data_IF_066421694192
#
_entry.id   IF_066421694192
#
_cell.length_a   1.000
_cell.length_b   1.000
_cell.length_c   1.000
_cell.angle_alpha   90.00
_cell.angle_beta   90.00
_cell.angle_gamma   90.00
#
_symmetry.space_group_name_H-M   'P 1'
#
loop_
_entity.id
_entity.type
_entity.pdbx_description
1 polymer ?
#
# COMPACT_ATOMS: atom_id res chain seq x y z
N UNK A 1 -13.48 -43.15 8.30
CA UNK A 1 -12.55 -43.20 8.03
C UNK A 1 -12.59 -43.16 6.39
N UNK A 2 -11.28 -41.53 6.04
CA UNK A 2 -11.40 -40.86 5.15
C UNK A 2 -10.61 -39.58 6.00
N UNK A 3 -9.36 -39.36 5.71
CA UNK A 3 -7.97 -38.88 6.14
C UNK A 3 -8.21 -37.35 5.43
N UNK A 4 -8.27 -36.42 5.65
CA UNK A 4 -7.54 -34.87 5.28
C UNK A 4 -6.50 -34.99 4.62
N UNK A 5 -6.58 -34.72 3.86
CA UNK A 5 -5.18 -34.35 2.82
C UNK A 5 -4.29 -33.13 3.22
N UNK A 6 -3.15 -33.65 4.04
CA UNK A 6 -2.52 -32.75 4.82
C UNK A 6 -1.40 -32.10 3.57
N UNK A 7 -1.49 -30.96 3.37
CA UNK A 7 -0.67 -30.23 2.17
C UNK A 7 0.87 -30.35 3.16
N UNK A 8 1.69 -30.99 2.85
CA UNK A 8 3.02 -30.56 2.82
C UNK A 8 3.47 -29.86 1.98
N UNK A 9 5.24 -29.20 2.47
CA UNK A 9 5.53 -27.98 1.62
C UNK A 9 5.71 -28.18 0.13
N UNK A 10 5.35 -27.55 -0.80
CA UNK A 10 5.31 -27.53 -2.11
C UNK A 10 6.38 -27.25 -2.80
N UNK A 11 7.20 -28.08 -2.92
CA UNK A 11 8.20 -28.07 -3.99
C UNK A 11 9.07 -27.11 -4.66
N UNK A 12 10.36 -26.45 -4.21
CA UNK A 12 10.98 -25.17 -4.28
C UNK A 12 11.37 -24.86 -5.61
N UNK A 13 10.65 -24.11 -6.33
CA UNK A 13 10.67 -23.76 -7.84
C UNK A 13 10.31 -21.86 -7.28
N UNK A 14 11.26 -21.00 -7.11
CA UNK A 14 11.61 -19.60 -6.54
C UNK A 14 9.95 -19.05 -7.61
N UNK A 15 8.74 -18.65 -7.03
CA UNK A 15 8.31 -17.62 -7.55
C UNK A 15 8.78 -16.63 -8.24
N UNK A 16 8.19 -16.46 -9.37
CA UNK A 16 8.46 -14.85 -9.91
C UNK A 16 7.80 -13.54 -9.29
N UNK A 17 8.45 -12.69 -8.86
CA UNK A 17 7.87 -12.09 -8.02
C UNK A 17 7.64 -10.92 -9.39
N UNK A 18 6.50 -10.33 -9.07
CA UNK A 18 6.51 -8.91 -9.86
C UNK A 18 5.62 -7.79 -9.41
N UNK A 19 5.22 -6.43 -9.99
CA UNK A 19 4.56 -5.68 -9.73
C UNK A 19 3.45 -4.78 -10.55
N UNK A 20 2.54 -4.31 -10.40
CA UNK A 20 1.71 -3.13 -11.07
C UNK A 20 1.05 -2.37 -10.61
N UNK A 21 0.44 -1.59 -11.66
CA UNK A 21 -1.00 -0.81 -11.37
C UNK A 21 -2.51 -0.73 -12.46
N UNK A 22 -2.84 -0.33 -11.79
CA UNK A 22 -3.78 0.21 -12.51
C UNK A 22 -3.88 2.16 -12.58
N UNK A 23 -2.67 2.23 -13.53
CA UNK A 23 -2.43 3.86 -13.80
C UNK A 23 -3.72 4.85 -13.97
N UNK A 24 -4.03 5.53 -13.34
CA UNK A 24 -5.37 6.88 -13.48
C UNK A 24 -5.24 7.85 -13.43
N UNK A 25 -6.07 8.44 -14.37
CA UNK A 25 -6.19 9.59 -14.04
C UNK A 25 -7.48 10.33 -14.64
N UNK A 26 -7.80 11.64 -13.70
CA UNK A 26 -8.78 12.57 -14.05
C UNK A 26 -9.35 12.19 -15.69
N UNK A 27 -10.34 11.77 -16.06
CA UNK A 27 -10.80 12.42 -17.57
C UNK A 27 -11.46 13.97 -17.69
N UNK A 28 -11.10 13.99 -18.93
CA UNK A 28 -11.24 15.10 -19.85
C UNK A 28 -12.84 15.63 -19.31
N UNK A 29 -13.71 15.02 -19.38
CA UNK A 29 -15.38 15.60 -18.97
C UNK A 29 -15.98 15.75 -17.25
N UNK A 30 -14.59 15.74 -16.42
CA UNK A 30 -14.96 15.92 -15.72
C UNK A 30 -15.97 16.88 -15.06
N UNK A 31 -16.66 17.43 -14.80
CA UNK A 31 -17.59 18.54 -14.40
C UNK A 31 -18.52 18.09 -13.51
N UNK A 32 -17.33 17.49 -12.49
CA UNK A 32 -17.45 16.84 -11.08
C UNK A 32 -18.16 14.93 -11.56
N UNK A 33 -18.74 14.32 -10.74
CA UNK A 33 -19.53 13.46 -10.02
C UNK A 33 -20.59 13.97 -10.23
N UNK A 34 -21.63 13.62 -11.65
CA UNK A 34 -23.26 13.61 -11.83
C UNK A 34 -23.49 12.36 -11.22
N UNK A 35 -24.37 12.51 -10.12
CA UNK A 35 -25.02 11.93 -9.53
C UNK A 35 -25.51 10.41 -10.17
N UNK A 36 -24.66 9.50 -9.97
CA UNK A 36 -25.24 8.22 -10.36
C UNK A 36 -24.27 7.06 -11.12
N UNK A 37 -23.01 7.86 -12.00
CA UNK A 37 -22.56 7.13 -12.42
C UNK A 37 -20.63 7.39 -12.11
N UNK A 38 -20.27 6.37 -11.36
CA UNK A 38 -18.89 6.39 -10.60
C UNK A 38 -17.88 6.43 -11.68
N UNK A 39 -18.12 6.17 -13.42
CA UNK A 39 -17.03 5.46 -13.87
C UNK A 39 -16.71 6.97 -15.10
N UNK A 40 -18.12 8.17 -14.83
CA UNK A 40 -18.00 9.39 -15.63
C UNK A 40 -16.65 10.21 -15.68
N UNK A 41 -15.52 9.92 -14.80
CA UNK A 41 -14.19 10.91 -14.82
C UNK A 41 -13.37 10.14 -14.28
N UNK A 42 -13.43 9.03 -14.81
CA UNK A 42 -11.52 8.50 -14.66
C UNK A 42 -11.63 7.75 -15.79
N UNK A 43 -10.29 7.97 -16.13
CA UNK A 43 -9.65 7.43 -17.19
C UNK A 43 -8.08 6.32 -16.78
N UNK A 44 -7.82 5.21 -17.53
CA UNK A 44 -6.84 4.33 -17.18
C UNK A 44 -6.00 3.71 -18.59
N UNK A 45 -4.65 4.15 -18.16
CA UNK A 45 -4.12 3.65 -18.64
C UNK A 45 -3.69 2.17 -19.06
N UNK A 46 -3.43 1.48 -20.39
CA UNK A 46 -3.57 0.10 -20.77
C UNK A 46 -2.47 0.11 -22.04
N UNK A 47 -1.39 -0.52 -21.85
CA UNK A 47 -0.04 -0.86 -22.45
C UNK A 47 -0.66 -1.82 -24.06
N UNK A 48 -0.20 -1.55 -24.69
CA UNK A 48 0.41 -2.35 -25.66
C UNK A 48 1.08 -3.14 -25.83
N UNK A 49 1.72 -4.08 -25.95
CA UNK A 49 3.14 -4.89 -26.10
C UNK A 49 3.04 -6.12 -27.39
N UNK A 50 4.04 -5.65 -28.39
CA UNK A 50 4.09 -6.19 -29.52
C UNK A 50 4.39 -7.75 -29.95
N UNK A 51 5.00 -8.02 -28.64
CA UNK A 51 5.62 -9.38 -28.58
C UNK A 51 4.67 -10.16 -28.24
N UNK A 52 3.63 -10.25 -28.17
CA UNK A 52 2.40 -10.79 -27.50
C UNK A 52 1.21 -10.24 -27.88
N UNK A 53 0.91 -9.24 -28.99
CA UNK A 53 0.04 -8.65 -29.85
C UNK A 53 -1.17 -8.37 -28.51
N UNK A 54 -0.91 -8.22 -27.30
CA UNK A 54 -1.93 -8.08 -26.14
C UNK A 54 -1.73 -6.51 -25.28
N UNK A 55 -3.24 -6.48 -24.85
CA UNK A 55 -3.54 -5.38 -23.94
C UNK A 55 -3.79 -5.49 -22.38
N UNK A 56 -2.48 -4.95 -21.53
CA UNK A 56 -2.51 -5.38 -19.87
C UNK A 56 -2.48 -4.16 -19.27
N UNK A 57 -2.47 -4.38 -17.82
CA UNK A 57 -2.17 -3.31 -16.85
C UNK A 57 -0.48 -2.80 -17.19
N UNK A 58 -0.11 -2.28 -16.70
CA UNK A 58 1.35 -1.54 -16.61
C UNK A 58 1.88 -2.74 -15.58
N UNK A 59 3.32 -3.95 -15.47
CA UNK A 59 3.55 -4.72 -14.62
C UNK A 59 5.14 -5.24 -15.30
N UNK A 60 5.90 -5.51 -13.92
CA UNK A 60 6.97 -5.89 -14.74
C UNK A 60 7.44 -6.69 -13.68
N UNK A 61 8.77 -7.60 -13.39
CA UNK A 61 9.38 -8.31 -12.41
C UNK A 61 10.00 -7.10 -11.51
N UNK A 62 10.05 -7.85 -10.00
CA UNK A 62 11.01 -7.27 -8.81
C UNK A 62 12.05 -7.14 -9.45
N UNK A 63 13.23 -6.11 -9.53
CA UNK A 63 14.53 -6.53 -9.25
C UNK A 63 15.32 -6.92 -7.92
N UNK A 64 16.32 -7.37 -7.75
CA UNK A 64 16.93 -7.51 -6.58
C UNK A 64 16.95 -6.87 -5.49
N UNK A 65 16.62 -7.26 -4.67
CA UNK A 65 16.65 -5.83 -3.65
C UNK A 65 15.29 -4.86 -3.75
N UNK A 66 14.32 -4.75 -4.65
CA UNK A 66 13.03 -4.25 -4.24
C UNK A 66 12.22 -4.85 -3.70
N UNK A 67 11.27 -3.76 -3.60
CA UNK A 67 9.46 -4.15 -3.15
C UNK A 67 8.63 -3.83 -3.92
N UNK A 68 7.77 -4.50 -3.59
CA UNK A 68 6.55 -4.67 -5.17
C UNK A 68 6.26 -3.12 -4.96
N UNK A 69 5.97 -1.91 -3.71
CA UNK A 69 5.70 -0.67 -3.90
C UNK A 69 6.88 0.29 -5.20
N UNK A 70 7.71 -0.47 -4.88
CA UNK A 70 9.06 0.07 -5.07
C UNK A 70 9.01 -0.17 -6.71
N UNK A 71 8.72 -1.39 -7.20
CA UNK A 71 8.35 -2.22 -8.22
C UNK A 71 7.51 -1.67 -9.52
N UNK A 72 6.31 -1.46 -8.43
CA UNK A 72 4.87 -0.94 -9.04
C UNK A 72 5.35 0.34 -9.66
N UNK A 73 5.70 1.85 -8.98
CA UNK A 73 6.41 2.74 -9.57
C UNK A 73 7.56 2.21 -10.75
N UNK A 74 8.55 1.74 -10.57
CA UNK A 74 9.32 2.16 -11.33
C UNK A 74 8.88 1.53 -13.04
N UNK A 75 8.06 0.48 -13.09
CA UNK A 75 7.72 -0.18 -14.03
C UNK A 75 6.24 0.87 -14.57
N UNK A 76 5.58 1.32 -14.09
CA UNK A 76 4.63 2.62 -14.17
C UNK A 76 5.69 3.25 -15.30
N UNK A 77 6.78 3.84 -14.59
CA UNK A 77 7.55 4.54 -15.15
C UNK A 77 8.26 4.27 -16.93
N UNK A 78 9.04 3.14 -16.40
CA UNK A 78 9.61 2.51 -17.79
C UNK A 78 8.37 2.29 -18.92
N UNK A 79 7.24 1.57 -18.69
CA UNK A 79 6.26 1.54 -19.80
C UNK A 79 5.66 2.28 -20.36
N UNK A 80 5.13 3.03 -19.24
CA UNK A 80 4.22 3.89 -19.18
C UNK A 80 4.85 5.76 -19.64
N UNK A 81 6.20 5.90 -19.12
CA UNK A 81 6.45 7.64 -19.05
C UNK A 81 6.03 7.93 -18.42
N UNK A 82 5.17 7.88 -17.42
CA UNK A 82 4.29 8.90 -16.16
C UNK A 82 4.93 8.62 -14.83
N UNK A 83 5.28 9.68 -13.91
CA UNK A 83 5.48 9.42 -12.51
C UNK A 83 4.21 9.60 -11.88
N UNK A 84 3.74 8.48 -11.02
CA UNK A 84 2.86 8.09 -10.16
C UNK A 84 2.94 7.93 -9.07
N UNK A 85 1.46 8.42 -8.35
CA UNK A 85 1.81 8.29 -6.61
C UNK A 85 0.84 6.87 -6.32
N UNK A 86 1.31 6.43 -5.85
CA UNK A 86 0.27 4.89 -5.37
C UNK A 86 -0.85 5.13 -4.30
N UNK A 87 -1.72 4.83 -4.77
CA UNK A 87 -2.88 4.50 -3.78
C UNK A 87 -3.00 2.83 -3.01
N UNK A 88 -4.37 2.67 -2.79
CA UNK A 88 -4.87 1.49 -2.02
C UNK A 88 -4.32 -0.29 -3.01
N UNK A 89 -3.96 -0.86 -2.04
CA UNK A 89 -3.50 -2.06 -3.21
C UNK A 89 -4.85 -3.13 -3.16
N UNK A 90 -5.20 -3.35 -4.85
CA UNK A 90 -6.21 -3.90 -5.65
C UNK A 90 -5.80 -5.01 -5.35
N UNK A 91 -5.36 -5.94 -5.84
CA UNK A 91 -5.00 -7.64 -6.27
C UNK A 91 -3.85 -7.89 -6.35
N UNK A 92 -3.87 -9.53 -5.71
CA UNK A 92 -2.83 -10.41 -6.10
C UNK A 92 -3.32 -11.30 -7.30
N UNK A 93 -2.51 -11.40 -8.21
CA UNK A 93 -2.93 -12.58 -9.22
C UNK A 93 -1.55 -13.18 -9.48
N UNK A 94 -2.17 -14.64 -8.99
CA UNK A 94 -1.40 -15.56 -9.70
C UNK A 94 -1.35 -17.04 -10.88
N UNK A 95 -0.56 -16.92 -11.37
CA UNK A 95 -0.47 -17.54 -12.61
C UNK A 95 0.84 -18.26 -12.55
N UNK A 96 1.29 -19.46 -14.07
CA UNK A 96 1.72 -20.16 -14.21
C UNK A 96 2.61 -20.31 -15.17
N UNK A 97 4.09 -19.72 -15.61
CA UNK A 97 4.49 -19.24 -16.46
C UNK A 97 5.62 -20.06 -17.10
N UNK A 98 5.69 -20.74 -18.08
CA UNK A 98 6.80 -21.29 -18.67
C UNK A 98 8.60 -20.74 -18.90
N UNK A 99 9.35 -20.83 -18.34
CA UNK A 99 10.54 -20.15 -18.39
C UNK A 99 11.04 -20.68 -19.90
N UNK A 100 11.65 -19.62 -20.48
CA UNK A 100 12.11 -19.61 -21.72
C UNK A 100 13.36 -20.39 -21.86
N UNK A 101 13.48 -20.80 -23.28
CA UNK A 101 14.56 -21.92 -23.68
C UNK A 101 16.05 -21.46 -23.68
N UNK A 102 16.11 -20.27 -23.27
CA UNK A 102 17.69 -20.08 -22.98
C UNK A 102 18.49 -20.53 -21.73
N UNK A 103 18.09 -20.98 -20.93
CA UNK A 103 19.14 -21.55 -20.27
C UNK A 103 19.02 -23.40 -20.41
N UNK A 104 20.55 -23.81 -19.70
CA UNK A 104 21.03 -25.23 -20.01
C UNK A 104 19.78 -26.08 -20.17
N UNK A 105 19.99 -26.93 -20.71
CA UNK A 105 18.93 -28.18 -21.27
C UNK A 105 18.08 -28.82 -19.85
N UNK A 106 18.66 -28.51 -19.00
CA UNK A 106 18.32 -29.13 -17.31
C UNK A 106 17.02 -28.58 -16.34
N UNK A 107 16.93 -26.92 -17.36
CA UNK A 107 15.85 -25.95 -16.59
C UNK A 107 14.97 -25.90 -18.03
N UNK A 108 15.02 -25.96 -18.85
CA UNK A 108 14.16 -25.90 -19.88
C UNK A 108 13.34 -26.58 -20.05
N UNK A 109 11.84 -25.52 -19.70
CA UNK A 109 10.43 -26.21 -19.64
C UNK A 109 9.82 -25.56 -18.51
N UNK A 110 10.56 -26.09 -17.26
CA UNK A 110 10.02 -25.54 -16.36
C UNK A 110 8.66 -24.43 -16.19
N UNK A 111 8.04 -24.70 -15.63
CA UNK A 111 7.04 -24.12 -15.28
C UNK A 111 6.97 -23.49 -13.55
N UNK A 112 7.17 -21.71 -13.87
CA UNK A 112 7.47 -21.24 -12.70
C UNK A 112 6.04 -20.36 -12.16
N UNK A 113 5.62 -20.47 -10.66
CA UNK A 113 4.68 -19.69 -10.53
C UNK A 113 5.15 -18.23 -10.46
N UNK A 114 4.38 -17.12 -10.96
CA UNK A 114 4.31 -15.81 -11.33
C UNK A 114 3.37 -15.59 -9.97
N UNK A 115 3.70 -14.63 -9.17
CA UNK A 115 2.84 -13.45 -8.04
C UNK A 115 2.81 -12.44 -9.02
N UNK A 116 1.98 -11.54 -9.21
CA UNK A 116 1.53 -9.94 -9.43
C UNK A 116 1.10 -9.31 -8.66
N UNK A 117 1.75 -8.41 -7.59
CA UNK A 117 0.90 -7.02 -6.85
C UNK A 117 0.65 -5.67 -7.64
N UNK A 118 -0.32 -5.65 -7.45
CA UNK A 118 -1.37 -4.55 -8.04
C UNK A 118 -1.97 -3.89 -6.84
N UNK A 119 -1.61 -2.32 -7.54
CA UNK A 119 -1.84 -1.41 -7.00
C UNK A 119 -2.38 -0.31 -7.81
N UNK A 120 -3.68 0.63 -7.12
CA UNK A 120 -3.87 1.94 -7.74
C UNK A 120 -2.70 3.04 -8.16
N UNK A 121 -2.95 4.08 -8.87
CA UNK A 121 -1.27 4.65 -9.03
C UNK A 121 -1.92 5.71 -9.96
N UNK A 122 -2.19 7.13 -9.19
CA UNK A 122 -2.54 8.36 -9.97
C UNK A 122 -1.36 8.71 -10.95
N UNK A 123 -1.70 9.09 -11.86
CA UNK A 123 -0.67 9.78 -12.61
C UNK A 123 -0.23 11.42 -12.30
N UNK A 124 0.94 11.59 -12.25
CA UNK A 124 1.20 12.94 -11.90
C UNK A 124 1.53 14.01 -12.70
N UNK A 125 2.69 13.31 -13.76
CA UNK A 125 3.16 13.77 -14.97
C UNK A 125 3.51 12.85 -15.29
N UNK A 126 4.61 13.21 -17.38
CA UNK A 126 5.46 12.70 -17.75
C UNK A 126 4.37 12.67 -19.53
N UNK A 127 5.23 12.02 -20.10
CA UNK A 127 4.28 11.41 -21.22
C UNK A 127 4.74 9.91 -21.47
N UNK A 128 3.79 9.32 -22.66
CA UNK A 128 4.21 8.18 -22.66
C UNK A 128 5.36 8.03 -23.88
N UNK A 129 6.26 7.29 -24.47
CA UNK A 129 7.14 7.32 -25.13
C UNK A 129 7.22 5.44 -25.56
N UNK A 130 7.52 5.37 -27.15
CA UNK A 130 7.24 3.51 -27.47
C UNK A 130 8.75 3.50 -27.49
N UNK A 131 8.63 2.34 -26.75
CA UNK A 131 10.14 1.38 -25.93
C UNK A 131 9.91 0.10 -26.71
N UNK A 132 11.28 -0.69 -26.25
CA UNK A 132 11.21 -2.22 -26.98
C UNK A 132 10.33 -3.07 -26.37
N UNK A 133 9.78 -2.85 -25.22
CA UNK A 133 8.41 -3.75 -24.60
C UNK A 133 6.78 -2.80 -24.77
N UNK A 134 6.97 -1.68 -24.99
CA UNK A 134 5.47 -1.27 -25.13
C UNK A 134 5.64 -0.25 -26.29
N UNK A 135 5.03 -0.40 -27.42
CA UNK A 135 4.82 0.19 -28.45
C UNK A 135 3.40 1.36 -28.57
N UNK A 136 2.55 0.71 -27.85
CA UNK A 136 0.86 1.61 -27.92
C UNK A 136 0.54 1.97 -26.08
N UNK A 137 0.39 3.18 -26.12
CA UNK A 137 -0.67 3.37 -24.78
C UNK A 137 -1.67 4.09 -24.96
N UNK A 138 -2.94 3.53 -24.16
CA UNK A 138 -4.00 4.38 -24.44
C UNK A 138 -4.48 4.62 -22.72
N UNK A 139 -5.35 5.71 -22.82
CA UNK A 139 -5.91 5.89 -21.70
C UNK A 139 -7.41 5.92 -22.05
N UNK A 140 -8.42 5.07 -21.22
CA UNK A 140 -9.61 4.75 -21.85
C UNK A 140 -10.41 5.02 -21.08
N UNK A 141 -11.83 5.25 -20.65
CA UNK A 141 -12.79 5.33 -19.30
C UNK A 141 -12.54 3.44 -19.06
N UNK A 142 -13.24 3.34 -17.72
CA UNK A 142 -13.16 1.76 -17.40
C UNK A 142 -14.04 0.92 -17.90
N UNK A 143 -15.07 1.22 -18.81
CA UNK A 143 -15.85 0.19 -19.73
C UNK A 143 -14.34 -0.29 -20.73
N UNK A 144 -14.10 0.73 -21.52
CA UNK A 144 -13.31 0.87 -22.37
C UNK A 144 -12.20 -0.04 -22.22
N UNK A 145 -11.36 0.43 -21.42
CA UNK A 145 -10.81 -0.57 -20.65
C UNK A 145 -10.62 -2.48 -20.38
N UNK A 146 -11.85 -2.55 -19.59
CA UNK A 146 -12.58 -3.70 -19.73
C UNK A 146 -12.39 -4.92 -20.61
N UNK A 147 -12.96 -4.27 -21.74
CA UNK A 147 -13.15 -5.01 -23.26
C UNK A 147 -12.24 -5.13 -23.54
N UNK A 148 -10.87 -4.24 -23.73
CA UNK A 148 -10.16 -4.11 -24.47
C UNK A 148 -9.19 -5.24 -23.72
N UNK A 149 -8.66 -5.34 -22.18
CA UNK A 149 -7.94 -6.01 -21.04
C UNK A 149 -8.03 -7.09 -22.19
N UNK A 150 -6.96 -7.70 -22.52
CA UNK A 150 -6.83 -9.49 -22.90
C UNK A 150 -6.67 -10.67 -22.38
N UNK A 151 -6.35 -10.18 -20.63
CA UNK A 151 -6.35 -11.11 -19.86
C UNK A 151 -7.17 -11.24 -18.80
N UNK A 152 -8.45 -12.30 -18.49
CA UNK A 152 -9.20 -12.54 -17.47
C UNK A 152 -8.59 -11.45 -15.93
N UNK A 153 -7.36 -11.78 -15.47
CA UNK A 153 -6.50 -11.12 -14.34
C UNK A 153 -6.36 -10.20 -14.42
N UNK A 154 -6.00 -9.20 -15.27
CA UNK A 154 -6.11 -7.86 -15.67
C UNK A 154 -7.53 -7.22 -15.19
N UNK A 155 -8.75 -7.86 -15.77
CA UNK A 155 -9.86 -7.63 -15.42
C UNK A 155 -10.47 -7.73 -14.17
N UNK A 156 -10.16 -8.79 -13.48
CA UNK A 156 -10.07 -8.95 -11.83
C UNK A 156 -9.27 -7.50 -10.95
N UNK A 157 -8.25 -6.93 -11.83
CA UNK A 157 -7.63 -5.94 -11.11
C UNK A 157 -8.70 -4.56 -11.44
N UNK A 158 -8.78 -4.07 -12.74
CA UNK A 158 -9.32 -3.28 -13.29
C UNK A 158 -11.08 -3.23 -12.25
N UNK A 159 -11.59 -3.95 -11.86
CA UNK A 159 -12.91 -4.39 -11.44
C UNK A 159 -12.77 -3.98 -9.78
N UNK A 160 -11.79 -4.79 -9.01
CA UNK A 160 -11.13 -4.17 -7.99
C UNK A 160 -11.06 -2.30 -7.66
N UNK A 161 -10.65 -1.97 -8.51
CA UNK A 161 -10.32 -0.35 -8.78
C UNK A 161 -11.53 0.32 -8.81
N UNK A 162 -12.16 -0.34 -9.93
CA UNK A 162 -13.79 0.57 -9.72
C UNK A 162 -14.75 0.25 -8.82
N UNK A 163 -14.38 -0.78 -7.70
CA UNK A 163 -15.80 -0.76 -6.41
C UNK A 163 -15.42 0.24 -5.64
N UNK A 164 -13.72 0.88 -5.86
CA UNK A 164 -13.22 2.00 -4.74
C UNK A 164 -14.02 3.48 -5.28
N UNK A 165 -14.59 4.02 -4.09
CA UNK A 165 -15.38 5.10 -3.96
C UNK A 165 -14.41 6.38 -3.97
N UNK A 166 -13.90 5.73 -5.37
CA UNK A 166 -12.86 7.74 -5.11
C UNK A 166 -13.67 8.99 -5.22
N UNK A 167 -12.67 10.09 -4.71
CA UNK A 167 -11.86 10.22 -4.41
C UNK A 167 -11.93 9.17 -2.85
N UNK A 168 -10.15 9.35 -2.80
CA UNK A 168 -10.06 8.68 -1.10
C UNK A 168 -8.60 9.47 -0.34
N UNK A 169 -8.34 9.42 0.84
CA UNK A 169 -7.55 9.50 1.79
C UNK A 169 -6.90 8.84 2.26
N UNK A 170 -5.56 8.72 2.18
CA UNK A 170 -4.74 7.71 2.83
C UNK A 170 -4.12 7.65 4.14
N UNK A 171 -4.11 7.29 4.65
CA UNK A 171 -3.32 6.96 6.44
C UNK A 171 -2.40 6.34 6.14
N UNK A 172 -1.00 6.42 6.16
CA UNK A 172 0.39 5.60 6.25
C UNK A 172 0.61 5.39 8.16
N UNK A 173 -0.25 4.15 8.54
CA UNK A 173 0.48 3.56 9.81
C UNK A 173 1.58 2.87 9.70
N UNK A 174 2.60 3.14 10.18
CA UNK A 174 3.54 2.57 11.16
C UNK A 174 3.97 2.18 12.25
N UNK A 175 4.11 0.99 12.39
CA UNK A 175 4.77 0.13 13.70
C UNK A 175 6.51 0.94 13.79
N UNK A 176 6.85 1.78 14.77
CA UNK A 176 8.05 2.78 15.15
C UNK A 176 9.47 1.13 14.41
N UNK A 177 10.42 1.79 14.61
CA UNK A 177 11.21 1.12 13.63
C UNK A 177 12.03 0.00 14.76
N UNK A 178 12.84 -1.19 14.48
CA UNK A 178 13.61 -1.58 15.61
C UNK A 178 14.10 -0.63 16.95
N UNK A 179 14.20 -1.16 18.46
CA UNK A 179 14.41 -0.12 19.34
C UNK A 179 15.23 -0.81 20.18
N UNK A 180 15.13 -2.12 20.16
CA UNK A 180 16.16 -3.06 21.15
C UNK A 180 14.87 -3.41 21.86
N UNK A 181 15.27 -3.95 23.28
CA UNK A 181 14.70 -4.32 24.43
C UNK A 181 14.23 -3.74 25.24
N UNK A 182 13.50 -3.38 25.83
CA UNK A 182 12.60 -2.29 27.07
C UNK A 182 13.46 -3.20 28.43
N UNK A 183 14.31 -3.95 28.40
CA UNK A 183 14.19 -4.71 30.00
C UNK A 183 15.98 -4.46 30.41
N UNK A 184 16.73 -4.53 28.82
CA UNK A 184 18.37 -4.08 28.67
C UNK A 184 18.38 -2.58 28.51
N UNK A 185 17.33 -1.67 28.26
CA UNK A 185 17.27 -0.31 29.10
C UNK A 185 17.20 0.44 29.93
N UNK A 186 18.51 1.01 30.47
CA UNK A 186 18.77 1.74 31.90
C UNK A 186 18.41 2.95 32.04
N UNK A 187 17.56 3.28 31.01
CA UNK A 187 16.44 4.79 31.12
C UNK A 187 14.95 4.91 31.52
N UNK A 188 14.09 5.83 31.10
CA UNK A 188 12.69 5.92 30.80
C UNK A 188 12.31 5.45 29.70
N UNK A 189 11.91 4.34 29.27
CA UNK A 189 11.34 3.57 28.01
C UNK A 189 10.85 4.65 26.71
N UNK A 190 10.44 5.88 27.10
CA UNK A 190 10.12 6.78 26.00
C UNK A 190 11.21 7.04 25.51
N UNK A 191 12.28 7.20 26.11
CA UNK A 191 13.48 7.97 25.72
C UNK A 191 14.71 6.83 25.13
N UNK A 192 13.71 5.85 24.72
CA UNK A 192 14.81 4.52 23.88
C UNK A 192 14.52 4.88 22.56
N UNK A 193 16.29 5.46 22.15
CA UNK A 193 16.11 5.20 20.95
C UNK A 193 16.23 4.05 19.65
N UNK A 194 16.46 4.55 18.25
CA UNK A 194 16.25 3.17 17.42
C UNK A 194 17.72 2.16 17.53
N UNK A 195 17.93 1.26 17.03
CA UNK A 195 19.09 0.63 17.03
C UNK A 195 19.55 1.02 15.71
N UNK A 196 20.96 0.41 15.14
CA UNK A 196 21.66 0.25 14.03
C UNK A 196 20.92 -0.19 13.00
N UNK A 197 19.77 -1.51 13.29
CA UNK A 197 19.10 -2.21 12.29
C UNK A 197 17.37 -1.16 12.27
N UNK A 198 17.13 -0.77 13.38
CA UNK A 198 16.27 0.75 13.49
C UNK A 198 15.86 1.78 12.49
N UNK A 199 17.71 2.58 12.81
CA UNK A 199 17.99 3.31 11.48
C UNK A 199 17.68 3.15 10.05
N UNK A 200 18.26 1.76 9.45
CA UNK A 200 18.09 1.02 7.94
C UNK A 200 16.88 1.20 7.76
N UNK A 201 15.49 0.96 9.09
CA UNK A 201 14.45 0.43 8.94
C UNK A 201 13.87 1.87 8.29
N UNK A 202 14.44 2.87 9.29
CA UNK A 202 13.97 4.28 8.94
C UNK A 202 14.12 4.71 7.48
N UNK A 203 15.43 4.71 7.24
CA UNK A 203 15.61 4.95 5.65
C UNK A 203 15.46 4.28 4.87
N UNK A 204 14.88 3.13 4.73
CA UNK A 204 14.18 2.23 4.00
C UNK A 204 12.68 2.54 3.82
N UNK A 205 11.93 3.38 5.00
CA UNK A 205 10.93 3.75 5.18
C UNK A 205 10.80 5.45 4.76
N UNK A 206 11.25 6.05 4.59
CA UNK A 206 12.00 7.72 4.26
C UNK A 206 11.85 7.26 2.42
N UNK A 207 12.30 6.65 2.00
CA UNK A 207 12.06 6.14 0.47
C UNK A 207 11.17 5.40 -0.04
N UNK A 208 10.32 4.77 0.44
CA UNK A 208 9.00 4.25 0.14
C UNK A 208 8.03 5.33 0.52
N UNK A 209 7.83 5.84 1.44
CA UNK A 209 6.68 6.87 2.18
C UNK A 209 6.26 7.71 0.91
N UNK A 210 7.18 8.39 0.27
CA UNK A 210 6.79 9.82 -0.89
C UNK A 210 6.09 8.79 -2.34
N UNK A 211 6.58 7.33 -2.29
CA UNK A 211 5.95 6.37 -3.32
C UNK A 211 4.28 6.88 -3.17
N UNK A 212 3.54 6.83 -2.12
CA UNK A 212 2.46 7.26 -1.47
C UNK A 212 2.24 8.40 -1.29
N UNK A 213 2.92 9.26 -1.94
CA UNK A 213 2.44 10.83 -1.97
C UNK A 213 2.19 11.38 -0.18
N UNK A 214 3.14 10.83 0.60
CA UNK A 214 2.87 11.40 1.91
C UNK A 214 3.51 13.05 1.79
N UNK A 215 2.06 13.81 2.61
CA UNK A 215 2.41 15.26 2.61
C UNK A 215 2.80 15.89 3.82
N UNK A 216 2.29 15.05 5.40
CA UNK A 216 2.35 15.69 6.65
C UNK A 216 2.89 14.18 7.55
N UNK A 217 3.53 14.90 8.72
CA UNK A 217 4.06 13.59 9.41
C UNK A 217 3.52 13.51 11.05
N UNK A 218 2.93 12.76 11.48
CA UNK A 218 2.36 12.33 12.98
C UNK A 218 3.32 11.35 13.40
N UNK A 219 3.60 11.70 14.81
CA UNK A 219 4.21 10.34 15.69
C UNK A 219 3.35 10.52 17.16
N UNK A 220 3.36 8.83 17.86
CA UNK A 220 3.58 8.91 19.43
C UNK A 220 4.39 9.57 19.63
N UNK A 221 4.53 9.70 20.88
CA UNK A 221 6.04 10.71 21.66
C UNK A 221 6.48 9.47 22.00
N UNK A 222 6.78 8.51 22.32
CA UNK A 222 8.10 7.81 22.13
C UNK A 222 9.26 7.95 21.42
N UNK A 223 10.35 8.28 21.86
CA UNK A 223 11.75 8.73 20.83
C UNK A 223 11.67 8.10 19.50
N UNK A 224 11.83 6.67 19.86
CA UNK A 224 11.94 5.84 18.40
C UNK A 224 10.61 6.47 17.11
N UNK A 225 9.12 6.26 17.90
CA UNK A 225 8.46 6.93 16.91
C UNK A 225 8.98 7.86 16.12
N UNK A 226 9.11 8.77 16.55
CA UNK A 226 9.85 10.19 16.56
C UNK A 226 11.08 10.07 15.24
N UNK A 227 11.65 9.08 15.47
CA UNK A 227 13.21 8.90 15.00
C UNK A 227 12.55 7.81 13.80
N UNK A 228 11.72 7.04 13.78
CA UNK A 228 11.32 6.63 12.83
C UNK A 228 11.16 7.11 11.56
N UNK A 229 10.32 8.10 11.38
CA UNK A 229 10.13 9.11 10.57
C UNK A 229 10.55 10.58 10.45
N UNK A 230 11.82 10.88 11.22
CA UNK A 230 12.10 12.18 11.37
C UNK A 230 13.11 12.88 9.71
N UNK A 231 13.89 12.00 8.90
CA UNK A 231 14.49 11.87 7.57
C UNK A 231 12.95 12.01 6.91
N UNK A 232 12.01 11.61 6.86
CA UNK A 232 10.76 11.88 5.89
C UNK A 232 10.23 13.16 6.46
N UNK A 233 9.90 13.74 7.42
CA UNK A 233 9.95 14.95 7.92
C UNK A 233 10.96 16.19 7.91
N UNK A 234 12.21 16.00 7.71
CA UNK A 234 13.22 16.37 6.69
C UNK A 234 13.00 16.61 5.40
N UNK A 235 12.76 15.89 4.85
CA UNK A 235 13.36 15.92 3.53
C UNK A 235 11.34 16.74 2.91
N UNK A 236 10.55 16.49 3.56
CA UNK A 236 8.99 17.09 3.20
C UNK A 236 8.91 18.87 3.91
N UNK A 237 10.01 19.32 4.98
CA UNK A 237 9.69 20.22 5.45
C UNK A 237 9.00 20.35 6.68
N UNK A 238 8.69 19.77 6.75
CA UNK A 238 7.16 19.64 7.88
C UNK A 238 7.58 18.86 9.05
N UNK A 239 6.89 19.78 10.12
CA UNK A 239 7.52 19.32 11.14
C UNK A 239 6.40 17.87 11.63
N UNK A 240 7.21 17.18 12.84
CA UNK A 240 6.78 16.18 13.53
C UNK A 240 5.46 16.20 14.33
N UNK A 241 4.31 16.21 14.02
CA UNK A 241 3.15 16.68 14.84
C UNK A 241 3.21 15.10 16.00
N UNK A 242 2.68 15.45 17.70
CA UNK A 242 2.77 14.81 18.73
C UNK A 242 1.64 14.06 18.70
N UNK A 243 1.37 13.14 18.83
CA UNK A 243 0.10 11.80 18.85
C UNK A 243 0.27 11.08 19.93
N UNK A 244 -0.14 11.93 21.36
CA UNK A 244 -0.38 10.97 22.56
C UNK A 244 -1.40 9.59 22.67
N UNK A 245 -2.35 10.24 22.29
CA UNK A 245 -3.69 9.38 21.89
C UNK A 245 -3.33 7.99 20.99
N UNK A 246 -2.36 8.17 20.09
CA UNK A 246 -1.75 7.24 19.43
C UNK A 246 -0.82 6.69 19.81
N UNK A 247 -0.41 6.73 21.12
CA UNK A 247 0.76 5.96 21.62
C UNK A 247 0.34 4.71 22.56
N UNK A 248 0.94 4.00 23.26
CA UNK A 248 -0.36 3.20 24.26
C UNK A 248 -0.43 3.98 25.28
N UNK A 249 0.16 4.74 25.90
CA UNK A 249 -0.36 5.29 27.68
C UNK A 249 -1.54 5.73 26.84
N UNK A 250 -1.48 7.11 25.63
CA UNK A 250 -3.10 6.99 25.44
C UNK A 250 -3.79 6.32 25.13
N UNK A 251 -3.77 5.34 24.30
CA UNK A 251 -4.61 4.04 23.69
C UNK A 251 -5.27 3.36 25.03
N UNK A 252 -4.25 3.27 26.13
CA UNK A 252 -4.78 2.27 26.99
C UNK A 252 -5.78 3.29 28.05
N UNK A 253 -5.78 4.45 28.45
CA UNK A 253 -6.43 5.02 28.69
C UNK A 253 -7.94 5.74 28.02
N UNK A 254 -7.73 5.68 26.73
CA UNK A 254 -8.92 5.80 26.29
C UNK A 254 -9.18 5.41 24.60
N UNK A 255 -9.10 3.92 24.20
CA UNK A 255 -9.27 3.32 22.86
C UNK A 255 -10.27 3.94 22.02
N UNK A 256 -11.45 4.73 22.29
CA UNK A 256 -12.09 5.31 21.38
C UNK A 256 -11.76 6.40 21.26
N UNK A 257 -11.13 7.37 22.05
CA UNK A 257 -10.72 8.57 21.60
C UNK A 257 -9.33 8.66 20.47
N UNK A 258 -8.44 7.27 20.40
CA UNK A 258 -7.45 7.04 20.28
C UNK A 258 -8.26 6.98 18.50
N UNK A 259 -9.20 6.23 18.49
CA UNK A 259 -9.62 5.92 17.17
C UNK A 259 -10.49 7.06 16.09
N UNK A 260 -10.91 7.95 17.22
CA UNK A 260 -11.78 9.32 16.42
C UNK A 260 -10.34 10.15 16.98
N UNK A 261 -9.32 10.14 17.33
CA UNK A 261 -7.91 10.46 16.57
C UNK A 261 -7.22 9.95 15.14
N UNK A 262 -7.50 9.05 14.81
CA UNK A 262 -6.99 8.17 13.81
C UNK A 262 -7.71 9.33 12.51
N UNK A 263 -9.20 8.85 12.74
CA UNK A 263 -9.81 9.57 12.06
C UNK A 263 -10.19 10.98 11.53
N UNK A 264 -9.76 11.73 12.47
CA UNK A 264 -9.96 13.18 12.20
C UNK A 264 -8.55 13.25 11.60
N UNK A 265 -7.14 12.77 12.23
CA UNK A 265 -6.33 12.68 10.82
C UNK A 265 -6.89 12.46 9.50
N UNK A 266 -7.47 11.20 9.53
CA UNK A 266 -8.06 10.80 8.30
C UNK A 266 -9.12 12.36 7.53
N UNK A 267 -10.04 12.70 8.39
CA UNK A 267 -10.69 13.39 7.76
C UNK A 267 -9.86 14.84 7.29
N UNK A 268 -8.61 14.87 7.37
CA UNK A 268 -8.20 15.89 6.67
C UNK A 268 -7.45 15.83 5.24
N UNK A 269 -7.98 14.65 5.03
CA UNK A 269 -7.71 14.29 3.45
C UNK A 269 -5.72 14.48 2.94
N UNK A 270 -5.45 14.49 2.11
CA UNK A 270 -4.09 14.11 1.21
C UNK A 270 -3.42 12.70 1.87
N UNK A 271 -2.28 12.46 2.20
CA UNK A 271 -1.98 11.44 2.36
C UNK A 271 -0.76 11.32 3.80
N UNK A 272 -1.44 11.54 5.32
CA UNK A 272 -0.58 12.08 6.37
C UNK A 272 -0.43 10.33 6.65
N UNK A 273 1.53 10.61 7.02
CA UNK A 273 1.85 9.37 8.35
C UNK A 273 1.85 9.41 9.53
N UNK A 274 1.66 8.14 10.43
CA UNK A 274 1.50 8.44 11.65
C UNK A 274 3.01 7.09 12.20
N UNK A 275 3.49 7.64 12.84
CA UNK A 275 4.77 6.37 13.88
C UNK A 275 4.06 6.45 14.90
N UNK A 276 3.70 4.53 15.25
CA UNK A 276 2.51 4.31 16.53
C UNK A 276 3.52 3.07 16.96
N UNK A 277 2.58 2.36 17.41
CA UNK A 277 3.14 1.28 18.52
C UNK A 277 2.35 -0.03 18.29
N UNK A 278 3.61 -1.35 18.98
CA UNK A 278 2.78 -2.26 18.64
C UNK A 278 1.26 -2.56 19.32
N UNK A 279 1.70 -2.13 20.44
CA UNK A 279 0.77 -2.52 21.24
C UNK A 279 -0.79 -1.35 21.04
N UNK A 280 -0.65 -0.74 19.85
CA UNK A 280 -1.71 0.20 19.69
C UNK A 280 -2.69 -0.46 18.29
N UNK A 281 -1.39 -0.74 17.23
CA UNK A 281 -1.28 -0.26 16.17
C UNK A 281 -2.57 -1.88 15.32
N UNK A 282 -2.55 -3.07 15.76
CA UNK A 282 -3.64 -4.00 15.87
C UNK A 282 -4.69 -3.79 15.94
N UNK A 283 -5.21 -3.36 17.63
CA UNK A 283 -6.44 -3.24 17.95
C UNK A 283 -7.33 -1.75 17.63
N UNK A 284 -6.36 -0.74 17.05
CA UNK A 284 -6.89 0.07 16.32
C UNK A 284 -7.37 -0.04 14.70
N UNK A 285 -6.57 -0.83 14.36
CA UNK A 285 -6.85 -1.15 12.91
C UNK A 285 -8.43 -2.55 12.54
N UNK A 286 -7.62 -3.07 14.04
CA UNK A 286 -9.13 -3.92 13.73
C UNK A 286 -10.50 -3.52 14.12
N UNK A 287 -10.37 -2.56 15.37
CA UNK A 287 -11.66 -1.85 15.09
C UNK A 287 -12.12 -0.99 14.30
N UNK A 288 -11.56 -0.08 13.48
CA UNK A 288 -11.89 0.47 12.47
C UNK A 288 -12.58 -0.39 11.28
N UNK A 289 -11.92 -1.21 11.26
CA UNK A 289 -12.31 -2.54 10.07
C UNK A 289 -13.40 -2.83 10.38
N UNK A 290 -13.63 -3.32 11.83
CA UNK A 290 -14.63 -4.31 12.58
C UNK A 290 -16.18 -2.90 11.87
N UNK A 291 -16.02 -1.68 12.33
CA UNK A 291 -17.44 -0.80 12.52
C UNK A 291 -17.37 -0.15 10.84
N UNK A 292 -16.27 -0.46 10.29
CA UNK A 292 -16.58 -0.22 8.60
C UNK A 292 -17.26 -1.26 8.11
N UNK A 293 -17.49 -2.73 8.60
CA UNK A 293 -17.56 -3.56 7.73
C UNK A 293 -16.27 -4.47 7.04
N UNK A 294 -15.01 -3.97 7.06
CA UNK A 294 -14.35 -4.30 6.81
C UNK A 294 -13.51 -5.56 6.90
N UNK A 295 -14.06 -6.75 6.20
CA UNK A 295 -13.11 -8.40 6.75
C UNK A 295 -11.38 -8.53 6.27
N UNK A 296 -10.76 -7.71 7.32
CA UNK A 296 -9.16 -8.74 7.87
C UNK A 296 -8.83 -9.09 8.53
N UNK A 297 -7.85 -10.19 7.95
CA UNK A 297 -7.26 -11.11 8.60
C UNK A 297 -7.08 -11.03 9.86
N UNK A 298 -5.60 -11.60 9.85
CA UNK A 298 -4.92 -11.46 11.29
C UNK A 298 -4.20 -9.75 11.56
N UNK A 299 -4.26 -9.12 11.80
CA UNK A 299 -3.62 -7.57 12.44
C UNK A 299 -2.61 -7.61 12.71
N UNK A 300 -1.12 -7.63 11.70
CA UNK A 300 0.14 -7.94 12.09
C UNK A 300 0.38 -6.05 12.14
N UNK A 301 1.65 -6.16 13.01
CA UNK A 301 2.67 -5.08 13.39
C UNK A 301 4.04 -5.24 14.00
N UNK A 302 4.22 -5.57 12.39
CA UNK A 302 5.63 -5.82 13.10
C UNK A 302 6.74 -4.76 12.80
N UNK A 303 8.04 -4.41 13.52
CA UNK A 303 8.63 -3.34 13.61
C UNK A 303 8.98 -3.22 12.44
N UNK A 304 8.61 -1.75 11.77
CA UNK A 304 9.42 -1.00 10.46
C UNK A 304 8.21 -1.15 9.71
N UNK A 305 6.59 -2.08 10.21
CA UNK A 305 6.22 -2.25 9.17
C UNK A 305 4.89 -0.74 9.31
N UNK A 306 4.55 -1.53 8.08
CA UNK A 306 3.22 -0.19 7.33
C UNK A 306 1.84 -0.80 7.24
N UNK A 307 0.91 0.10 7.49
CA UNK A 307 -0.07 -0.05 6.88
C UNK A 307 -0.72 1.31 6.00
N UNK A 308 -1.00 0.84 4.88
CA UNK A 308 -1.91 1.64 3.70
C UNK A 308 -3.04 1.20 4.36
N UNK A 309 -3.88 2.56 4.88
CA UNK A 309 -5.33 2.38 5.50
C UNK A 309 -6.27 3.45 4.41
N UNK A 310 -6.66 3.15 3.44
CA UNK A 310 -7.70 3.62 2.48
C UNK A 310 -9.31 4.84 3.03
N UNK A 311 -9.39 5.88 3.12
CA UNK A 311 -10.91 6.36 3.47
C UNK A 311 -11.28 7.24 2.10
N UNK A 312 -12.77 6.82 2.37
CA UNK A 312 -14.01 7.42 1.79
C UNK A 312 -14.33 8.70 2.66
N UNK A 313 -14.16 9.87 1.52
CA UNK A 313 -14.26 10.95 2.78
C UNK A 313 -16.26 10.97 3.02
N UNK A 314 -16.75 11.42 3.84
CA UNK A 314 -17.79 11.66 4.21
C UNK A 314 -18.70 12.51 3.28
N UNK A 315 -19.85 12.24 2.20
CA UNK A 315 -20.68 13.26 1.56
C UNK A 315 -20.78 14.62 2.46
N UNK A 316 -20.22 15.70 1.84
CA UNK A 316 -20.68 17.08 2.13
C UNK A 316 -22.33 17.41 2.07
N UNK A 317 -23.00 17.27 3.02
CA UNK A 317 -25.00 17.06 3.01
C UNK A 317 -25.12 18.36 1.63
N UNK A 318 -25.85 18.07 0.63
CA UNK A 318 -26.13 19.38 -0.20
C UNK A 318 -26.96 20.49 0.59
N UNK A 319 -25.94 21.60 0.40
CA UNK A 319 -26.41 22.79 1.38
C UNK A 319 -27.85 23.01 1.81
N UNK A 320 -28.48 22.63 3.06
CA UNK A 320 -29.61 23.71 2.86
C UNK A 320 -29.54 23.71 4.71
N UNK A 321 -28.72 24.97 5.36
CA UNK A 321 -28.67 25.19 6.84
C UNK A 321 -29.75 25.23 7.59
N UNK A 322 -30.90 24.62 7.52
CA UNK A 322 -31.94 24.89 7.86
C UNK A 322 -32.98 24.26 8.94
N UNK A 323 -31.58 22.72 9.76
CA UNK A 323 -32.63 21.80 10.44
C UNK A 323 -32.06 21.80 12.10
N UNK A 324 -31.95 22.23 13.21
CA UNK A 324 -31.49 22.47 14.05
C UNK A 324 -31.61 21.10 14.70
N UNK A 325 -30.80 19.74 14.16
CA UNK A 325 -30.47 18.82 14.90
C UNK A 325 -29.27 18.51 15.36
N UNK A 326 -28.87 18.23 16.14
CA UNK A 326 -27.16 17.66 15.81
C UNK A 326 -27.10 15.94 15.39
N UNK A 327 -27.16 16.19 14.36
CA UNK A 327 -26.59 15.35 13.13
C UNK A 327 -25.65 14.33 13.52
N UNK A 328 -25.02 13.24 13.96
CA UNK A 328 -23.56 12.50 14.33
C UNK A 328 -22.65 13.07 12.90
N UNK A 329 -21.85 13.93 13.01
CA UNK A 329 -20.76 14.62 12.11
C UNK A 329 -20.07 13.43 11.62
N UNK A 330 -20.59 13.16 10.49
CA UNK A 330 -20.04 11.80 9.20
C UNK A 330 -18.79 11.96 9.38
N UNK A 331 -17.98 10.35 9.91
CA UNK A 331 -17.05 10.39 9.77
C UNK A 331 -16.19 9.87 8.15
N UNK A 332 -15.02 9.78 8.13
CA UNK A 332 -14.52 9.39 7.08
C UNK A 332 -14.37 7.67 7.46
N UNK A 333 -14.77 7.03 6.15
CA UNK A 333 -15.71 5.17 6.44
C UNK A 333 -14.00 4.91 5.70
N UNK A 334 -13.41 3.53 6.63
CA UNK A 334 -12.72 2.73 5.86
C UNK A 334 -13.09 2.19 4.76
N UNK A 335 -12.25 1.65 3.47
CA UNK A 335 -12.70 1.03 2.17
C UNK A 335 -11.70 0.06 1.43
N UNK A 336 -10.15 0.24 2.21
CA UNK A 336 -9.45 -0.64 2.00
C UNK A 336 -8.09 -0.43 2.74
N UNK A 337 -7.49 -1.60 3.22
CA UNK A 337 -6.51 -1.59 4.18
C UNK A 337 -5.21 -2.67 3.68
N UNK A 338 -4.41 -2.46 3.44
CA UNK A 338 -3.32 -3.35 2.98
C UNK A 338 -1.84 -3.49 3.66
N UNK A 339 -1.29 -4.06 4.28
CA UNK A 339 0.14 -4.43 5.08
C UNK A 339 1.30 -4.64 4.55
N UNK A 340 2.36 -3.94 4.54
CA UNK A 340 3.40 -3.96 4.06
C UNK A 340 4.18 -4.80 5.40
N UNK A 341 4.84 -5.60 5.23
CA UNK A 341 5.41 -5.87 5.96
C UNK A 341 6.90 -5.54 7.13
N UNK A 342 7.49 -5.05 5.67
CA UNK A 342 8.62 -4.41 5.60
C UNK A 342 8.85 -3.30 4.93
N UNK A 343 9.60 -2.32 4.80
CA UNK A 343 10.18 -1.57 4.14
C UNK A 343 11.59 -1.85 3.36
N UNK A 344 12.51 -2.60 4.47
CA UNK A 344 13.73 -3.31 3.68
C UNK A 344 13.11 -4.45 2.90
N UNK A 345 14.11 -4.66 1.51
CA UNK A 345 13.82 -5.51 0.58
C UNK A 345 14.06 -7.20 0.81
N UNK A 346 13.81 -7.87 0.64
CA UNK A 346 14.08 -9.70 0.83
C UNK A 346 15.40 -9.92 1.14
N UNK A 347 16.39 -9.34 0.38
CA UNK A 347 18.01 -9.57 0.56
C UNK A 347 18.88 -8.59 1.42
N UNK A 348 17.85 -7.81 2.33
CA UNK A 348 18.06 -6.94 3.35
C UNK A 348 17.36 -7.67 4.75
N UNK A 349 17.06 -9.01 4.80
CA UNK A 349 16.79 -9.22 6.36
C UNK A 349 17.59 -10.48 6.90
N UNK A 350 18.40 -10.00 7.75
CA UNK A 350 19.05 -11.07 8.89
C UNK A 350 18.95 -12.20 8.42
N UNK A 351 18.53 -13.16 8.20
CA UNK A 351 18.63 -14.50 8.54
C UNK A 351 18.63 -14.88 9.47
N UNK A 352 18.00 -15.18 10.60
CA UNK A 352 18.21 -15.59 11.99
C UNK A 352 18.85 -16.98 11.75
N UNK A 353 20.35 -16.97 11.73
CA UNK A 353 20.35 -18.44 11.93
C UNK A 353 20.27 -19.34 13.16
N UNK A 354 19.21 -20.29 12.92
CA UNK A 354 18.99 -20.86 13.94
C UNK A 354 19.73 -21.61 15.02
N UNK A 355 20.45 -21.47 15.99
CA UNK A 355 21.07 -22.41 16.84
C UNK A 355 20.97 -23.29 16.73
N UNK A 356 22.40 -24.05 16.16
CA UNK A 356 21.34 -25.59 16.40
C UNK A 356 21.62 -25.59 18.13
N UNK A 357 20.82 -26.31 18.77
CA UNK A 357 21.12 -26.90 20.52
C UNK A 357 21.51 -28.09 20.33
N UNK A 358 22.78 -28.21 21.11
CA UNK A 358 23.23 -29.67 21.36
C UNK A 358 22.77 -30.29 22.23
#
# INVERSE_FOLDING_TARGET
MGRADDGGPDATGDAVRAAGAVLWRPGDGARGPAAGNRDIGIEVALVHRPRYDDWSLPKGKLDPGETEPVAAVREIAEETGYRAVLGPFLRRIRYSVTRKRDLPPRRAGRVSPKVVDYFAARAVDGAFRANAEVDELRWLPLGEAEALLSYPGDREVLAAFRALPYPLTSVLLIRHAEAGSRDEWPGEDDLRPLTPAGKAQAEALRELLPLFGVDRVYSAPPLRCAQTVRGLAEDLGTPIRQEPLLGEKGYLQDPAASEARLLEIAATGGTPVVSSQGGVIPALVAGIAEHDGLALGEVHSRKGSLWVLSFVQPKQPDGNPGSGGTRPTARPRLVAAHYIPTALAESSVPVRRANPSG
#
